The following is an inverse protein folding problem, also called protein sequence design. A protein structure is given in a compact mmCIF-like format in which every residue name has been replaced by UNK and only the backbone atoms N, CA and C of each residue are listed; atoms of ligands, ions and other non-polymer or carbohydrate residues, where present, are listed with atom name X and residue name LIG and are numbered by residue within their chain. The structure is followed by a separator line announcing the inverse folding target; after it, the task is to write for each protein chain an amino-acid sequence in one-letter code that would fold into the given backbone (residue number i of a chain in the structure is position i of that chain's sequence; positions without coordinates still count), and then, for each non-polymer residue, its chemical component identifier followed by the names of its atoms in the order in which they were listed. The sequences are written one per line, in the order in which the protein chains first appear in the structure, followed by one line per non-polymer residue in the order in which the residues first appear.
data_IF_704205751993
#
_entry.id   IF_704205751993
#
_cell.length_a   1.000
_cell.length_b   1.000
_cell.length_c   1.000
_cell.angle_alpha   90.00
_cell.angle_beta   90.00
_cell.angle_gamma   90.00
#
_symmetry.space_group_name_H-M   'P 1'
#
loop_
_entity.id
_entity.type
_entity.pdbx_description
1 polymer ?
#
# COMPACT_ATOMS: atom_id res chain seq x y z
N UNK A 1 -22.85 7.52 -16.86
CA UNK A 1 -23.21 6.81 -15.68
C UNK A 1 -21.49 6.54 -15.01
N UNK A 2 -20.80 7.81 -14.33
CA UNK A 2 -19.09 7.42 -14.50
C UNK A 2 -19.42 6.98 -12.52
N UNK A 3 -18.74 5.64 -13.20
CA UNK A 3 -18.66 4.86 -11.88
C UNK A 3 -18.01 5.52 -10.60
N UNK A 4 -18.25 5.62 -9.45
CA UNK A 4 -17.52 6.40 -8.22
C UNK A 4 -15.91 5.78 -8.20
N UNK A 5 -14.70 6.83 -8.46
CA UNK A 5 -13.93 6.51 -8.41
C UNK A 5 -13.23 6.17 -6.43
N UNK A 6 -13.95 6.15 -6.12
CA UNK A 6 -13.95 5.52 -4.30
C UNK A 6 -15.02 4.23 -3.57
N UNK A 7 -14.60 3.21 -4.74
CA UNK A 7 -14.74 1.90 -3.80
C UNK A 7 -13.76 2.11 -2.79
N UNK A 8 -14.35 1.96 -2.04
CA UNK A 8 -13.91 1.66 -0.79
C UNK A 8 -13.21 0.04 -0.48
N UNK A 9 -11.58 0.10 0.08
CA UNK A 9 -11.39 -1.17 0.12
C UNK A 9 -11.91 -2.13 1.18
N UNK A 10 -12.49 -3.27 0.25
CA UNK A 10 -12.90 -4.23 0.67
C UNK A 10 -12.48 -4.63 2.40
N UNK A 11 -11.25 -4.57 2.64
CA UNK A 11 -11.37 -4.69 4.27
C UNK A 11 -12.04 -3.57 5.39
N UNK A 12 -12.07 -2.94 4.84
CA UNK A 12 -12.81 -1.62 5.60
C UNK A 12 -13.98 -1.79 5.87
N UNK A 13 -14.82 -2.93 5.09
CA UNK A 13 -16.08 -2.92 4.79
C UNK A 13 -16.43 -4.32 6.23
N UNK A 14 -15.14 -4.26 6.81
CA UNK A 14 -15.54 -5.97 7.76
C UNK A 14 -15.76 -5.21 9.06
N UNK A 15 -17.05 -5.12 8.92
CA UNK A 15 -17.45 -4.85 10.32
C UNK A 15 -16.65 -5.35 11.55
N UNK A 16 -16.35 -4.94 12.73
CA UNK A 16 -15.98 -5.39 13.79
C UNK A 16 -13.99 -5.72 13.47
N UNK A 17 -14.13 -4.95 12.56
CA UNK A 17 -12.17 -5.25 12.47
C UNK A 17 -11.21 -4.09 12.99
N UNK A 18 -10.22 -3.92 13.30
CA UNK A 18 -9.20 -2.82 13.49
C UNK A 18 -9.49 -2.11 12.03
N UNK A 19 -9.63 -2.31 10.73
CA UNK A 19 -9.52 -1.59 9.21
C UNK A 19 -11.22 -0.60 9.19
N UNK A 20 -12.02 -1.21 10.00
CA UNK A 20 -13.43 -0.86 9.97
C UNK A 20 -13.61 0.85 10.35
N UNK A 21 -12.94 1.25 10.89
CA UNK A 21 -12.72 2.05 11.61
C UNK A 21 -12.02 3.78 10.23
N UNK A 22 -11.43 3.13 9.56
CA UNK A 22 -11.05 4.29 8.24
C UNK A 22 -11.65 4.43 7.07
N UNK A 23 -12.87 3.27 7.32
CA UNK A 23 -14.46 3.74 6.00
C UNK A 23 -14.67 5.29 6.03
N UNK A 24 -15.29 5.57 7.37
CA UNK A 24 -15.76 7.02 7.46
C UNK A 24 -14.59 8.19 6.71
N UNK A 25 -12.97 8.13 6.76
CA UNK A 25 -12.00 8.39 6.61
C UNK A 25 -11.63 8.57 5.32
N UNK A 26 -11.58 7.16 4.46
CA UNK A 26 -11.03 7.28 3.51
C UNK A 26 -12.40 7.77 2.42
N UNK A 27 -13.57 7.69 2.63
CA UNK A 27 -14.92 8.42 2.01
C UNK A 27 -14.87 10.45 2.57
N UNK A 28 -13.82 10.77 3.66
CA UNK A 28 -13.78 11.99 3.63
C UNK A 28 -12.79 12.38 2.84
N UNK A 29 -11.60 11.72 2.26
CA UNK A 29 -10.78 11.54 1.74
C UNK A 29 -9.17 11.56 1.64
N UNK A 30 -9.16 10.97 3.01
CA UNK A 30 -7.84 10.54 3.50
C UNK A 30 -6.98 9.25 2.63
N UNK A 31 -6.08 9.86 2.29
CA UNK A 31 -4.96 8.97 1.15
C UNK A 31 -5.05 7.72 1.92
N UNK A 32 -5.13 6.59 0.83
CA UNK A 32 -4.79 5.48 0.93
C UNK A 32 -3.90 4.84 -0.16
N UNK A 33 -3.34 3.47 0.27
CA UNK A 33 -2.66 2.69 -1.17
C UNK A 33 -2.88 1.22 -0.60
N UNK A 34 -3.35 0.13 -1.43
CA UNK A 34 -2.81 -0.94 -0.98
C UNK A 34 -1.40 -1.73 -1.75
N UNK A 35 -0.49 -1.91 -0.38
CA UNK A 35 0.52 -2.41 -1.03
C UNK A 35 0.77 -4.13 -0.82
N UNK A 36 1.57 -4.96 -1.24
CA UNK A 36 1.99 -6.59 -0.72
C UNK A 36 3.32 -5.99 0.07
N UNK A 37 3.43 -6.83 0.76
CA UNK A 37 4.87 -6.89 2.14
C UNK A 37 5.78 -7.88 1.16
N UNK A 38 6.47 -7.23 1.38
CA UNK A 38 8.09 -7.68 0.73
C UNK A 38 8.66 -8.87 2.17
N UNK A 39 9.58 -9.52 1.73
CA UNK A 39 9.77 -11.02 2.40
C UNK A 39 9.60 -11.44 3.66
N UNK A 40 8.12 -11.64 3.50
CA UNK A 40 7.28 -12.46 4.44
C UNK A 40 8.06 -14.08 4.78
N UNK A 41 8.59 -14.66 4.08
CA UNK A 41 9.03 -15.92 3.87
C UNK A 41 10.29 -15.63 4.56
N UNK A 42 10.99 -14.70 5.17
CA UNK A 42 12.28 -14.48 5.23
C UNK A 42 12.07 -13.99 7.09
N UNK A 43 11.04 -14.06 7.65
CA UNK A 43 10.94 -13.62 9.18
C UNK A 43 9.63 -14.73 9.32
N UNK A 44 9.42 -14.43 10.51
CA UNK A 44 8.80 -15.11 11.71
C UNK A 44 7.18 -15.59 11.22
N UNK A 45 7.09 -14.99 10.05
CA UNK A 45 5.65 -15.30 9.43
C UNK A 45 5.34 -16.61 8.95
N UNK A 46 4.27 -17.21 9.31
CA UNK A 46 4.14 -18.92 9.49
C UNK A 46 4.80 -19.81 10.51
N UNK A 47 5.94 -18.86 11.51
CA UNK A 47 6.61 -19.98 12.34
C UNK A 47 5.09 -20.31 13.54
N UNK A 48 5.73 -21.20 13.97
CA UNK A 48 4.50 -21.67 15.37
C UNK A 48 4.49 -21.02 16.59
N UNK A 49 3.60 -20.23 16.41
CA UNK A 49 2.78 -19.09 17.65
C UNK A 49 3.33 -20.10 19.21
N UNK A 50 2.76 -18.70 19.48
CA UNK A 50 2.52 -19.12 21.49
C UNK A 50 1.23 -19.94 21.65
N UNK A 51 0.62 -19.79 20.70
CA UNK A 51 -0.80 -20.70 20.74
C UNK A 51 -0.64 -21.98 19.57
N UNK A 52 0.54 -21.95 19.14
CA UNK A 52 0.58 -23.20 18.07
C UNK A 52 -0.09 -22.79 16.83
N UNK A 53 -0.79 -21.57 16.67
CA UNK A 53 -1.39 -21.21 15.60
C UNK A 53 -0.58 -20.41 14.38
N UNK A 54 0.42 -20.80 13.58
CA UNK A 54 1.11 -19.40 12.68
C UNK A 54 1.25 -18.16 12.64
N UNK A 55 2.31 -17.66 12.72
CA UNK A 55 2.18 -16.27 13.19
C UNK A 55 1.68 -15.46 12.28
N UNK A 56 0.73 -15.29 11.71
CA UNK A 56 -0.22 -14.95 10.42
C UNK A 56 -1.20 -13.29 11.10
N UNK A 57 -1.46 -12.66 10.47
CA UNK A 57 -2.07 -11.28 10.74
C UNK A 57 -3.00 -11.89 10.29
N UNK A 58 -4.20 -11.42 10.88
CA UNK A 58 -6.06 -11.60 10.71
C UNK A 58 -6.40 -10.43 10.07
N UNK A 59 -7.55 -11.26 8.77
CA UNK A 59 -8.06 -10.36 8.26
C UNK A 59 -8.40 -8.90 8.89
N UNK A 60 -8.09 -7.55 8.62
CA UNK A 60 -7.99 -6.57 8.96
C UNK A 60 -7.59 -5.82 10.20
N UNK A 61 -6.90 -6.91 10.61
CA UNK A 61 -5.73 -6.46 11.76
C UNK A 61 -4.86 -5.29 11.61
N UNK A 62 -5.18 -4.68 12.53
CA UNK A 62 -4.01 -3.41 12.62
C UNK A 62 -2.46 -3.93 12.95
N UNK A 63 -1.41 -3.78 12.25
CA UNK A 63 0.02 -3.53 11.72
C UNK A 63 0.78 -2.05 12.22
N UNK A 64 1.52 -2.82 12.59
CA UNK A 64 2.80 -1.76 12.92
C UNK A 64 3.99 -1.32 11.88
N UNK A 65 4.42 0.46 11.67
CA UNK A 65 5.26 0.77 10.88
C UNK A 65 5.83 1.46 11.54
N UNK A 66 7.55 0.51 11.36
CA UNK A 66 8.91 1.04 11.94
C UNK A 66 9.74 1.51 10.71
N UNK A 67 10.36 2.75 10.90
CA UNK A 67 11.32 3.07 9.77
C UNK A 67 12.89 2.55 10.58
N UNK A 68 13.41 2.02 9.47
CA UNK A 68 14.92 1.13 9.72
C UNK A 68 16.05 2.03 8.28
N UNK A 69 16.14 3.30 9.03
CA UNK A 69 17.24 4.13 8.49
C UNK A 69 18.39 3.66 7.89
N UNK A 70 18.61 2.71 9.76
CA UNK A 70 20.12 2.35 8.65
C UNK A 70 19.81 1.13 8.20
N UNK A 71 19.42 0.24 7.51
CA UNK A 71 19.28 -0.84 6.30
C UNK A 71 20.46 -0.68 5.31
N UNK A 72 21.13 -1.43 6.02
CA UNK A 72 22.87 -1.42 4.29
C UNK A 72 21.90 -1.55 3.06
N UNK A 73 20.55 -1.98 2.53
CA UNK A 73 20.05 -2.22 1.35
C UNK A 73 19.18 -1.05 1.13
N UNK A 74 18.41 -0.39 1.87
CA UNK A 74 17.34 0.77 1.55
C UNK A 74 17.38 1.83 2.96
N UNK A 75 17.84 3.14 2.74
CA UNK A 75 17.59 4.08 3.89
C UNK A 75 16.00 4.34 3.74
N UNK A 76 15.41 4.15 3.06
CA UNK A 76 13.98 4.00 2.66
C UNK A 76 13.21 3.14 3.73
N UNK A 77 13.70 1.77 3.97
CA UNK A 77 12.88 0.80 4.70
C UNK A 77 12.11 0.88 5.76
N UNK A 78 11.11 0.73 5.39
CA UNK A 78 10.11 0.35 6.50
C UNK A 78 9.52 -0.97 6.45
N UNK A 79 9.64 -1.31 8.15
CA UNK A 79 9.29 -2.82 8.70
C UNK A 79 7.92 -2.93 9.00
N UNK A 80 7.08 -4.31 8.39
CA UNK A 80 6.39 -4.22 9.18
C UNK A 80 5.87 -5.32 10.30
N UNK A 81 5.35 -4.43 11.50
CA UNK A 81 4.89 -5.57 12.60
C UNK A 81 3.88 -6.09 12.60
N UNK A 82 3.50 -7.85 13.09
CA UNK A 82 2.43 -8.02 14.19
C UNK A 82 2.61 -7.55 15.63
N UNK A 83 1.98 -6.52 16.01
CA UNK A 83 2.24 -6.04 17.42
C UNK A 83 3.31 -5.47 17.81
N UNK A 84 3.92 -6.11 18.71
CA UNK A 84 5.47 -5.00 19.06
C UNK A 84 6.82 -6.52 19.05
N UNK A 85 5.88 -7.87 18.65
CA UNK A 85 6.88 -8.81 18.48
C UNK A 85 7.59 -9.44 17.50
N UNK A 86 6.60 -9.60 16.35
CA UNK A 86 7.05 -10.23 15.31
C UNK A 86 7.50 -9.42 14.35
N UNK A 87 8.10 -8.98 13.62
CA UNK A 87 8.22 -8.38 11.79
C UNK A 87 8.04 -9.29 10.63
N UNK A 88 7.13 -8.89 10.40
CA UNK A 88 6.53 -9.42 9.49
C UNK A 88 7.24 -9.92 7.94
N UNK A 89 8.10 -8.77 7.73
CA UNK A 89 8.65 -8.08 6.46
C UNK A 89 8.63 -6.38 6.38
N UNK A 90 9.03 -6.02 5.02
CA UNK A 90 9.22 -4.86 4.68
C UNK A 90 7.88 -4.38 4.03
N UNK A 91 8.14 -2.79 3.73
CA UNK A 91 7.55 -2.26 2.54
C UNK A 91 8.31 -2.51 1.44
N UNK A 92 7.43 -2.52 0.20
CA UNK A 92 8.49 -2.83 -1.05
C UNK A 92 9.11 -1.17 -1.15
N UNK A 93 10.50 -1.44 -1.56
CA UNK A 93 11.33 0.02 -1.63
C UNK A 93 10.30 1.00 -2.52
N UNK A 94 9.89 1.23 -3.69
CA UNK A 94 8.76 1.75 -4.15
C UNK A 94 8.10 2.46 -3.34
N UNK A 95 7.31 1.91 -2.29
CA UNK A 95 6.43 2.19 -1.40
C UNK A 95 6.76 3.16 -0.42
N UNK A 96 8.13 1.98 -0.11
CA UNK A 96 9.28 2.65 0.77
C UNK A 96 9.46 4.30 0.75
N UNK A 97 10.21 4.50 -0.05
CA UNK A 97 10.41 5.81 -0.96
C UNK A 97 9.25 6.94 -0.49
N UNK A 98 8.08 6.53 -0.85
CA UNK A 98 7.20 7.45 -0.64
C UNK A 98 6.78 8.06 0.77
N UNK A 99 7.20 7.22 1.66
CA UNK A 99 6.66 7.55 2.97
C UNK A 99 7.61 7.34 4.10
N UNK A 100 8.94 7.13 3.71
CA UNK A 100 9.77 7.37 4.58
C UNK A 100 10.36 8.88 5.28
N UNK A 101 10.65 9.55 4.22
CA UNK A 101 10.41 10.80 4.58
C UNK A 101 9.30 11.67 5.18
N UNK A 102 8.15 11.29 4.62
CA UNK A 102 6.70 11.76 5.48
C UNK A 102 6.50 11.29 7.09
N UNK A 103 7.41 9.73 7.13
CA UNK A 103 6.89 9.22 8.19
C UNK A 103 8.59 9.96 9.64
N UNK A 104 9.41 10.27 8.41
CA UNK A 104 10.87 10.46 9.84
C UNK A 104 10.11 12.13 10.45
N UNK A 105 9.06 12.94 9.41
CA UNK A 105 8.82 14.29 10.01
C UNK A 105 7.61 13.98 10.91
N UNK A 106 7.13 13.04 11.05
CA UNK A 106 6.11 12.09 12.19
C UNK A 106 4.40 12.22 11.40
N UNK A 107 4.51 12.25 10.07
CA UNK A 107 3.42 12.47 9.22
C UNK A 107 2.49 11.02 9.30
N UNK A 108 1.13 10.74 10.03
CA UNK A 108 0.71 9.46 10.79
C UNK A 108 0.11 8.69 9.15
N UNK A 109 1.05 7.51 9.23
CA UNK A 109 0.69 6.12 8.47
C UNK A 109 -0.31 4.89 9.13
N UNK A 110 -1.03 4.37 8.97
CA UNK A 110 -1.83 3.42 9.78
C UNK A 110 -1.46 2.43 8.57
N UNK A 111 -1.63 0.84 8.87
CA UNK A 111 -1.63 0.02 8.51
C UNK A 111 -2.09 -1.10 8.97
N UNK A 112 -3.30 -1.63 7.99
CA UNK A 112 -4.11 -2.73 8.50
C UNK A 112 -3.46 -4.35 7.31
N UNK A 113 -3.88 -5.87 7.66
CA UNK A 113 -3.62 -6.59 6.92
C UNK A 113 -4.85 -7.31 6.08
N UNK A 114 -4.49 -6.36 4.94
CA UNK A 114 -5.79 -6.71 3.94
C UNK A 114 -5.73 -7.59 3.52
N UNK A 115 -4.77 -8.78 3.00
CA UNK A 115 -4.80 -10.06 2.59
C UNK A 115 -3.63 -10.58 3.58
N UNK A 116 -3.76 -12.15 4.35
CA UNK A 116 -3.00 -12.20 5.36
C UNK A 116 -2.17 -12.93 3.78
N UNK A 117 -2.41 -13.88 3.43
CA UNK A 117 -1.34 -14.28 2.48
C UNK A 117 -0.85 -15.68 2.97
N UNK A 118 -0.07 -16.32 2.57
CA UNK A 118 0.06 -18.06 2.55
C UNK A 118 1.67 -18.16 3.23
N UNK A 119 2.09 -17.07 3.60
CA UNK A 119 3.61 -16.83 3.65
C UNK A 119 4.80 -17.05 2.81
N UNK A 120 3.97 -17.38 1.64
CA UNK A 120 5.21 -17.05 0.35
C UNK A 120 5.33 -16.23 -0.19
N UNK A 121 6.32 -15.49 -1.24
CA UNK A 121 7.03 -13.87 -0.72
C UNK A 121 5.56 -13.11 -1.82
N UNK A 122 5.32 -12.33 -1.48
CA UNK A 122 4.25 -11.43 -2.22
C UNK A 122 2.61 -11.99 -1.97
N UNK A 123 2.18 -12.63 -0.91
CA UNK A 123 1.21 -13.11 -0.62
C UNK A 123 0.28 -12.27 0.34
N UNK A 124 1.42 -11.68 1.42
CA UNK A 124 0.39 -10.75 1.99
C UNK A 124 0.24 -9.32 1.41
N UNK A 125 -0.77 -8.79 1.78
CA UNK A 125 -1.15 -7.69 1.47
C UNK A 125 -1.50 -6.91 2.30
N UNK A 126 -1.76 -5.42 2.39
CA UNK A 126 -1.99 -4.47 3.61
C UNK A 126 -2.49 -3.15 2.97
N UNK A 127 -3.24 -2.43 3.70
CA UNK A 127 -4.02 -1.31 3.31
C UNK A 127 -3.12 -0.04 4.03
N UNK A 128 -2.62 0.70 3.64
CA UNK A 128 -1.90 2.01 3.96
C UNK A 128 -3.01 2.91 3.85
N UNK A 129 -3.14 3.65 5.29
CA UNK A 129 -4.17 4.81 5.22
C UNK A 129 -3.68 5.67 5.95
N UNK A 130 -3.72 7.39 5.73
CA UNK A 130 -2.53 8.11 6.19
C UNK A 130 -1.99 9.63 4.96
N UNK A 131 -2.04 10.32 5.87
CA UNK A 131 -1.53 11.95 5.21
C UNK A 131 0.21 11.51 4.79
N UNK A 132 0.61 10.48 5.53
CA UNK A 132 1.85 10.54 4.95
C UNK A 132 2.59 9.77 3.69
N UNK A 133 1.18 9.52 2.87
CA UNK A 133 0.65 9.21 1.48
C UNK A 133 0.41 10.29 0.70
N UNK A 134 0.20 11.55 1.13
CA UNK A 134 -0.59 12.45 0.31
C UNK A 134 0.43 13.34 -0.26
N UNK A 135 1.91 12.95 -0.66
CA UNK A 135 2.29 13.55 -1.29
C UNK A 135 2.86 13.08 -2.83
N UNK A 136 1.52 12.19 -3.13
CA UNK A 136 2.07 11.89 -4.80
C UNK A 136 1.80 13.51 -5.69
N UNK A 137 1.58 14.31 -4.87
CA UNK A 137 1.03 15.79 -5.53
C UNK A 137 2.21 16.27 -6.04
N UNK A 138 3.89 16.24 -5.97
CA UNK A 138 4.32 16.88 -6.89
C UNK A 138 4.05 16.75 -8.63
N UNK A 139 3.41 16.98 -9.23
CA UNK A 139 3.49 17.44 -10.93
C UNK A 139 4.85 17.25 -11.26
N UNK A 140 5.35 16.61 -12.22
CA UNK A 140 6.78 17.26 -13.03
C UNK A 140 6.36 18.24 -13.31
N UNK A 141 7.06 19.26 -13.44
CA UNK A 141 7.07 20.64 -13.97
C UNK A 141 7.93 19.73 -15.27
N UNK A 142 7.05 20.09 -16.18
CA UNK A 142 7.89 20.14 -17.81
C UNK A 142 6.76 19.57 -18.44
N UNK A 143 5.99 19.67 -19.79
CA UNK A 143 5.95 19.46 -21.01
C UNK A 143 4.82 18.55 -20.65
N UNK A 144 2.98 19.00 -21.54
CA UNK A 144 2.12 17.53 -21.31
C UNK A 144 2.72 16.77 -22.92
N UNK A 145 3.26 15.82 -22.50
CA UNK A 145 3.29 14.67 -23.73
C UNK A 145 2.12 14.34 -24.55
N UNK A 146 2.95 14.48 -25.66
CA UNK A 146 1.75 15.35 -26.94
C UNK A 146 2.61 13.81 -27.37
N UNK A 147 1.78 12.83 -27.00
CA UNK A 147 1.43 11.88 -28.41
C UNK A 147 1.65 12.12 -30.16
N UNK A 148 2.29 11.46 -31.01
CA UNK A 148 1.95 11.56 -32.24
C UNK A 148 0.56 10.95 -32.45
N UNK A 149 -0.28 12.18 -33.30
CA UNK A 149 -1.43 12.18 -34.20
C UNK A 149 -1.53 10.57 -34.52
N UNK A 150 -1.96 10.19 -34.34
CA UNK A 150 -1.93 8.58 -35.25
C UNK A 150 -2.94 9.05 -36.50
N UNK A 151 -2.36 9.58 -37.70
CA UNK A 151 -3.62 10.11 -38.65
C UNK A 151 -4.30 8.49 -38.80
N UNK A 152 -5.41 9.08 -38.67
CA UNK A 152 -6.74 8.15 -39.32
C UNK A 152 -6.68 8.46 -40.74
N UNK A 153 -6.34 7.17 -41.34
CA UNK A 153 -6.65 6.72 -42.08
C UNK A 153 -7.87 6.93 -42.96
N UNK A 154 -8.60 7.67 -43.22
CA UNK A 154 -9.89 7.67 -44.20
C UNK A 154 -9.63 7.48 -45.41
N UNK A 155 -10.31 6.64 -46.28
CA UNK A 155 -10.39 6.07 -47.25
C UNK A 155 -11.69 7.32 -47.81
N UNK A 156 -11.47 8.32 -49.11
CA UNK A 156 -12.19 8.40 -49.89
C UNK A 156 -12.14 9.56 -50.78
N UNK A 157 -12.26 8.36 -52.44
CA UNK A 157 -12.59 9.97 -53.84
C UNK A 157 -12.13 11.01 -53.44
N UNK A 158 -10.60 10.58 -55.08
CA UNK A 158 -10.49 11.86 -56.08
C UNK A 158 -11.03 11.21 -56.97
N UNK A 159 -12.49 12.36 -57.66
CA UNK A 159 -12.55 12.37 -58.89
C UNK A 159 -12.06 13.59 -60.00
N UNK A 160 -12.15 13.10 -60.93
CA UNK A 160 -11.66 14.60 -62.02
C UNK A 160 -10.29 14.89 -62.40
#
# INVERSE_FOLDING_TARGET
MIESPFELPGVVLLAETDAAVEGDRIEAGEPWHDAPVAGVQFYGYGDAGLAVEPVRPRHGQRLGLVRAPDNAFDENAVEVWLGNSTMLGHLPADVASWVAGPLDVGRPLRAYCAHSGDGTAWSMRILLVGEALAEMDVPPLDEPCRLPAVAAAADDDIPF
#
